data_IF_633698400847
#
_entry.id   IF_633698400847
#
_cell.length_a   1.000
_cell.length_b   1.000
_cell.length_c   1.000
_cell.angle_alpha   90.00
_cell.angle_beta   90.00
_cell.angle_gamma   90.00
#
_symmetry.space_group_name_H-M   'P 1'
#
loop_
_entity.id
_entity.type
_entity.pdbx_description
1 polymer ?
#
# COMPACT_ATOMS: atom_id res chain seq x y z
N UNK A 1 47.03 14.46 6.29
CA UNK A 1 45.80 15.76 5.33
C UNK A 1 45.08 16.89 6.89
N UNK A 2 45.52 18.19 6.51
CA UNK A 2 44.50 19.08 7.88
C UNK A 2 43.31 19.36 7.00
N UNK A 3 42.34 18.99 7.47
CA UNK A 3 40.41 19.18 6.89
C UNK A 3 40.17 20.84 7.43
N UNK A 4 40.52 21.58 6.72
CA UNK A 4 39.75 23.06 6.70
C UNK A 4 38.96 23.29 6.54
N UNK A 5 37.76 23.76 7.54
CA UNK A 5 36.46 24.26 7.52
C UNK A 5 36.41 25.83 7.32
N UNK A 6 35.85 26.46 6.66
CA UNK A 6 35.88 28.13 6.65
C UNK A 6 34.27 28.03 6.17
N UNK A 7 34.12 28.90 7.84
CA UNK A 7 32.73 29.44 7.96
C UNK A 7 32.27 30.75 7.26
N UNK A 8 31.26 30.86 6.68
CA UNK A 8 30.79 32.27 5.95
C UNK A 8 31.01 33.59 6.82
N UNK A 9 30.43 33.87 7.77
CA UNK A 9 30.25 34.53 9.05
C UNK A 9 32.00 34.42 10.04
N UNK A 10 31.80 35.94 10.46
CA UNK A 10 32.72 35.28 11.49
C UNK A 10 32.04 34.81 13.04
N UNK A 11 32.91 34.04 13.66
CA UNK A 11 32.57 32.82 14.89
C UNK A 11 32.59 33.93 15.71
N UNK A 12 31.56 33.87 16.68
CA UNK A 12 31.58 34.70 17.62
C UNK A 12 32.12 33.72 19.04
N UNK A 13 31.46 32.63 18.80
CA UNK A 13 31.74 31.76 20.60
C UNK A 13 31.60 30.44 19.33
N UNK A 14 33.11 29.38 20.02
CA UNK A 14 32.66 27.88 19.46
C UNK A 14 33.18 27.05 20.60
N UNK A 15 32.69 26.07 20.84
CA UNK A 15 32.59 24.65 22.07
C UNK A 15 32.73 23.21 20.99
N UNK A 16 33.87 22.66 21.32
CA UNK A 16 34.38 21.20 21.37
C UNK A 16 33.42 20.40 22.35
N UNK A 17 32.82 19.05 22.07
CA UNK A 17 32.76 18.38 22.97
C UNK A 17 34.07 17.58 23.52
N UNK A 18 33.65 16.52 24.42
CA UNK A 18 35.10 16.23 25.33
C UNK A 18 35.93 15.59 24.05
N UNK A 19 35.90 14.76 23.16
CA UNK A 19 36.37 13.97 22.55
C UNK A 19 36.89 14.65 21.04
N UNK A 20 36.34 15.84 20.86
CA UNK A 20 36.82 17.01 19.67
C UNK A 20 35.90 17.08 18.80
N UNK A 21 35.20 15.84 18.41
CA UNK A 21 34.80 15.48 16.94
C UNK A 21 33.65 16.09 16.75
N UNK A 22 33.04 16.69 17.56
CA UNK A 22 31.86 17.48 17.34
C UNK A 22 31.90 18.96 17.50
N UNK A 23 31.66 20.13 17.11
CA UNK A 23 32.11 21.64 17.66
C UNK A 23 30.07 22.33 17.77
N UNK A 24 29.46 23.01 18.66
CA UNK A 24 29.01 24.02 18.58
C UNK A 24 29.36 25.39 17.59
N UNK A 25 29.01 26.06 16.96
CA UNK A 25 29.67 27.54 16.35
C UNK A 25 27.98 28.25 16.66
N UNK A 26 28.56 29.69 16.57
CA UNK A 26 27.90 30.88 16.80
C UNK A 26 28.29 31.59 16.58
N UNK A 27 27.64 32.37 14.96
CA UNK A 27 28.48 33.60 14.39
C UNK A 27 27.92 34.75 14.69
N UNK A 28 28.68 35.51 13.64
CA UNK A 28 28.25 37.34 13.82
C UNK A 28 26.98 37.86 14.04
N UNK A 29 26.25 36.62 13.00
CA UNK A 29 24.54 37.12 12.97
C UNK A 29 23.73 36.44 14.00
N UNK A 30 24.41 35.49 14.95
CA UNK A 30 23.93 34.96 16.05
C UNK A 30 23.13 33.39 15.51
N UNK A 31 23.58 32.98 14.63
CA UNK A 31 22.84 31.79 14.03
C UNK A 31 23.84 30.75 14.92
N UNK A 32 23.27 29.58 14.93
CA UNK A 32 23.92 28.82 15.64
C UNK A 32 23.73 27.07 14.96
N UNK A 33 25.00 26.52 14.94
CA UNK A 33 25.51 25.95 14.19
C UNK A 33 26.10 23.99 14.59
N UNK A 34 25.70 23.05 14.25
CA UNK A 34 26.59 21.90 15.20
C UNK A 34 27.55 21.28 13.60
N UNK A 35 28.69 21.03 13.90
CA UNK A 35 29.43 21.03 13.00
C UNK A 35 30.16 19.10 13.62
N UNK A 36 29.86 18.91 12.57
CA UNK A 36 30.31 17.08 12.99
C UNK A 36 31.54 17.27 11.84
N UNK A 37 33.13 16.85 12.53
CA UNK A 37 34.51 16.55 12.27
C UNK A 37 34.76 15.39 11.40
N UNK A 38 33.79 14.48 11.73
CA UNK A 38 33.94 13.23 10.08
C UNK A 38 33.63 13.59 9.71
N UNK A 39 32.26 13.78 9.67
CA UNK A 39 31.51 13.69 8.48
C UNK A 39 31.52 15.17 7.19
N UNK A 40 32.22 16.09 7.86
CA UNK A 40 32.31 17.47 7.51
C UNK A 40 30.23 18.44 6.63
N UNK A 41 30.16 17.65 7.87
CA UNK A 41 28.09 18.33 7.95
C UNK A 41 28.08 19.20 8.76
N UNK A 42 27.63 20.24 8.35
CA UNK A 42 27.37 21.49 9.16
C UNK A 42 25.59 21.43 9.26
N UNK A 43 24.92 21.27 10.22
CA UNK A 43 23.96 21.37 10.79
C UNK A 43 23.61 22.64 11.60
N UNK A 44 22.45 23.35 10.90
CA UNK A 44 22.04 24.36 11.23
C UNK A 44 20.93 24.28 12.31
N UNK A 45 20.56 24.71 13.71
CA UNK A 45 19.62 25.13 14.68
C UNK A 45 18.89 25.95 14.00
N UNK A 46 17.49 25.23 14.34
CA UNK A 46 16.14 26.57 13.95
C UNK A 46 16.57 27.74 14.71
N UNK A 47 15.95 28.97 13.96
CA UNK A 47 16.31 29.85 15.22
C UNK A 47 15.46 30.52 16.38
N UNK A 48 14.08 29.56 15.77
CA UNK A 48 13.22 30.02 16.94
C UNK A 48 13.47 28.92 18.29
N UNK A 49 14.44 28.69 18.45
CA UNK A 49 14.74 27.68 19.68
C UNK A 49 16.26 28.24 19.91
N UNK A 50 16.98 29.62 19.50
CA UNK A 50 18.39 29.74 19.63
C UNK A 50 17.58 31.11 20.60
N UNK A 51 18.73 31.29 21.89
CA UNK A 51 18.60 32.33 22.49
C UNK A 51 19.47 33.89 21.50
N UNK A 52 18.72 35.00 21.79
CA UNK A 52 18.85 35.92 21.18
C UNK A 52 20.22 36.48 21.46
N UNK A 53 20.93 36.52 22.54
CA UNK A 53 22.34 36.56 22.73
C UNK A 53 23.09 35.88 23.44
N UNK A 54 23.26 34.43 22.57
CA UNK A 54 23.97 33.23 23.27
C UNK A 54 25.41 34.04 23.91
N UNK A 55 25.74 33.83 25.56
CA UNK A 55 27.11 33.25 26.54
C UNK A 55 27.89 32.72 26.45
N UNK A 56 26.95 31.12 26.22
CA UNK A 56 27.88 30.07 26.54
C UNK A 56 27.74 29.04 25.92
N UNK A 57 28.09 28.11 25.62
CA UNK A 57 27.61 26.99 25.17
C UNK A 57 28.79 25.66 26.17
N UNK A 58 27.72 24.69 26.52
CA UNK A 58 28.04 23.76 27.44
C UNK A 58 28.01 22.14 26.85
N UNK A 59 29.19 21.75 26.46
CA UNK A 59 28.86 20.21 26.52
C UNK A 59 28.47 19.04 27.47
N UNK A 60 27.84 18.10 27.48
CA UNK A 60 27.45 16.99 28.25
C UNK A 60 29.08 16.56 28.93
N UNK A 61 28.92 16.56 29.81
CA UNK A 61 30.36 15.70 29.97
C UNK A 61 30.47 14.34 30.83
N UNK A 62 28.96 13.57 31.02
CA UNK A 62 28.77 12.30 31.29
C UNK A 62 29.10 11.28 30.16
N UNK A 63 30.02 10.60 30.15
CA UNK A 63 30.21 9.55 28.76
C UNK A 63 28.56 9.27 28.38
N UNK A 64 27.80 8.86 29.02
CA UNK A 64 26.53 8.38 28.54
C UNK A 64 25.29 9.03 27.60
N UNK A 65 25.68 10.31 28.23
CA UNK A 65 24.69 11.40 27.42
C UNK A 65 25.55 12.61 26.31
N UNK A 66 26.40 11.89 25.61
CA UNK A 66 27.72 12.37 24.68
C UNK A 66 26.67 13.25 23.97
N UNK A 67 25.69 13.24 23.10
CA UNK A 67 24.92 14.01 22.33
C UNK A 67 24.13 15.32 22.78
N UNK A 68 24.29 15.51 24.14
CA UNK A 68 23.71 16.53 24.70
C UNK A 68 24.73 17.90 25.02
N UNK A 69 23.94 18.99 24.66
CA UNK A 69 24.53 20.38 24.56
C UNK A 69 23.46 21.61 25.25
N UNK A 70 24.47 22.35 25.80
CA UNK A 70 23.48 23.67 25.68
C UNK A 70 24.02 24.72 24.90
N UNK A 71 23.17 25.97 25.30
CA UNK A 71 23.32 26.80 24.78
C UNK A 71 22.82 27.77 25.86
N UNK A 72 23.90 28.82 26.52
CA UNK A 72 23.01 29.36 27.74
C UNK A 72 22.93 31.13 27.27
N UNK A 73 21.95 32.08 27.68
CA UNK A 73 22.27 33.43 27.51
C UNK A 73 22.57 34.10 29.55
N UNK A 74 21.85 34.88 29.02
CA UNK A 74 21.64 35.98 30.77
C UNK A 74 20.85 35.27 31.72
N UNK A 75 19.69 34.93 31.17
CA UNK A 75 18.25 34.44 31.57
C UNK A 75 17.65 32.79 31.16
N UNK A 76 18.39 32.14 30.74
CA UNK A 76 18.19 30.75 30.02
C UNK A 76 18.94 29.82 29.62
N UNK A 77 18.96 28.48 30.28
CA UNK A 77 19.60 27.21 29.53
C UNK A 77 18.70 26.82 28.46
N UNK A 78 19.45 26.66 26.87
CA UNK A 78 18.63 25.64 26.37
C UNK A 78 19.39 25.05 26.00
N UNK A 79 18.67 23.26 25.63
CA UNK A 79 18.99 22.44 25.72
C UNK A 79 19.01 21.79 24.73
N UNK A 80 19.94 20.90 23.92
CA UNK A 80 19.52 20.65 22.45
C UNK A 80 20.10 18.37 22.83
N UNK A 81 19.80 17.92 21.91
CA UNK A 81 20.53 16.93 21.58
C UNK A 81 21.21 16.98 20.10
N UNK A 82 22.36 16.33 19.96
CA UNK A 82 22.38 15.82 18.36
C UNK A 82 23.19 14.86 18.22
N UNK A 83 22.59 13.48 17.85
CA UNK A 83 23.51 12.05 17.82
C UNK A 83 23.83 12.60 16.00
N UNK A 84 25.40 11.27 16.01
CA UNK A 84 26.10 11.35 15.10
C UNK A 84 25.04 11.05 13.95
N UNK A 85 24.55 9.81 14.10
CA UNK A 85 24.42 8.67 12.81
C UNK A 85 22.31 8.36 13.25
N UNK A 86 21.78 9.24 12.71
CA UNK A 86 20.29 8.70 12.78
C UNK A 86 19.88 8.10 11.32
N UNK A 87 18.78 7.68 10.78
CA UNK A 87 18.38 7.11 9.61
C UNK A 87 18.23 8.54 8.80
N UNK A 88 17.92 9.69 9.65
CA UNK A 88 17.97 10.87 8.74
C UNK A 88 19.55 11.21 8.33
N UNK A 89 20.44 11.15 8.99
CA UNK A 89 21.37 11.67 8.98
C UNK A 89 22.07 12.24 10.59
N UNK A 90 22.60 13.31 10.69
CA UNK A 90 23.16 13.97 11.66
C UNK A 90 21.79 14.88 12.17
N UNK A 91 21.16 15.49 12.96
CA UNK A 91 20.65 16.03 13.21
C UNK A 91 20.68 16.63 14.66
N UNK A 92 19.13 17.67 14.77
CA UNK A 92 19.48 18.36 16.29
C UNK A 92 18.39 18.50 16.86
N UNK A 93 18.09 17.99 18.21
CA UNK A 93 16.88 18.24 18.43
C UNK A 93 17.13 19.08 19.53
N UNK A 94 15.67 20.43 19.85
CA UNK A 94 15.52 20.91 20.89
C UNK A 94 14.57 20.37 21.88
N UNK A 95 15.06 19.98 23.18
CA UNK A 95 14.89 19.49 24.39
C UNK A 95 13.33 20.14 24.76
N UNK A 96 14.31 21.22 25.42
CA UNK A 96 13.55 22.60 26.29
C UNK A 96 14.27 23.77 26.69
N UNK A 97 13.78 24.65 27.64
CA UNK A 97 14.29 25.39 28.47
C UNK A 97 14.10 25.78 29.62
N UNK A 98 15.22 25.83 30.46
CA UNK A 98 15.07 26.51 32.00
C UNK A 98 15.75 27.73 32.42
N UNK A 99 14.84 28.57 33.35
CA UNK A 99 15.23 29.54 33.75
C UNK A 99 16.60 29.52 34.56
N UNK A 100 17.83 30.25 34.32
CA UNK A 100 18.84 30.00 35.20
C UNK A 100 18.57 30.73 36.98
N UNK A 101 18.85 30.33 37.66
CA UNK A 101 18.90 31.03 38.81
C UNK A 101 19.36 32.39 38.64
N UNK A 102 18.92 33.24 39.63
CA UNK A 102 19.36 34.45 39.28
C UNK A 102 20.81 34.60 39.96
N UNK A 103 21.77 35.30 39.43
CA UNK A 103 23.05 36.09 39.78
C UNK A 103 23.99 34.71 40.33
N UNK A 104 23.87 33.37 39.04
CA UNK A 104 24.30 31.97 38.85
C UNK A 104 24.70 32.34 37.42
N UNK A 105 26.04 31.36 37.40
CA UNK A 105 27.14 31.65 36.40
C UNK A 105 26.93 29.99 35.93
N UNK A 106 26.24 29.57 34.48
CA UNK A 106 26.77 27.89 34.38
C UNK A 106 28.53 27.89 34.02
N UNK A 107 28.93 26.48 34.48
CA UNK A 107 30.28 26.37 34.23
C UNK A 107 30.15 24.93 33.59
N UNK A 108 29.75 24.29 33.94
CA UNK A 108 29.68 22.37 33.94
C UNK A 108 28.39 21.95 33.69
N UNK A 109 28.17 20.98 32.63
CA UNK A 109 26.91 20.05 32.30
C UNK A 109 27.39 18.78 32.96
N UNK A 110 26.78 17.96 33.80
CA UNK A 110 27.49 16.66 33.72
C UNK A 110 26.06 16.08 34.73
N UNK A 111 25.69 14.63 33.44
CA UNK A 111 24.30 14.08 33.70
C UNK A 111 23.20 15.09 34.33
N UNK A 112 23.02 16.11 33.06
CA UNK A 112 21.57 16.64 33.47
C UNK A 112 21.78 17.59 34.33
N UNK A 113 22.79 17.73 35.46
CA UNK A 113 23.46 18.92 36.68
C UNK A 113 24.10 19.95 35.99
N UNK A 114 23.40 21.26 36.28
CA UNK A 114 24.47 22.43 35.72
C UNK A 114 25.46 22.82 37.38
N UNK A 115 26.56 22.83 37.18
CA UNK A 115 27.00 23.76 38.18
C UNK A 115 27.69 24.73 37.86
N UNK A 116 27.15 25.87 38.61
CA UNK A 116 27.22 27.14 38.22
C UNK A 116 28.04 27.35 39.45
N UNK A 117 28.93 29.29 39.31
CA UNK A 117 29.41 29.76 40.19
C UNK A 117 28.39 30.84 40.45
N UNK A 118 28.39 30.87 41.42
CA UNK A 118 27.73 31.97 42.10
C UNK A 118 28.60 33.52 42.61
N UNK A 119 27.55 34.40 42.46
CA UNK A 119 28.92 35.61 42.89
C UNK A 119 29.42 36.13 43.78
N UNK A 120 29.29 35.12 44.88
CA UNK A 120 30.16 35.15 45.74
C UNK A 120 31.59 33.99 45.94
N UNK A 121 31.59 33.75 44.76
CA UNK A 121 32.64 32.88 43.73
C UNK A 121 32.35 31.25 44.48
N UNK A 122 31.58 31.22 45.49
CA UNK A 122 31.15 29.55 45.47
C UNK A 122 30.39 29.02 44.32
N UNK A 123 30.40 27.53 44.31
CA UNK A 123 29.86 26.68 43.34
C UNK A 123 27.86 26.26 44.32
N UNK A 124 27.41 26.47 43.07
CA UNK A 124 26.16 25.98 43.39
C UNK A 124 25.69 24.79 42.09
N UNK A 125 24.64 24.25 42.49
CA UNK A 125 24.39 23.03 40.78
C UNK A 125 22.90 23.10 41.28
N UNK A 126 22.05 22.67 39.90
CA UNK A 126 20.70 22.45 39.52
C UNK A 126 20.55 21.43 38.64
N UNK A 127 19.63 20.79 39.11
CA UNK A 127 18.70 19.90 37.93
C UNK A 127 18.13 20.39 36.59
N UNK A 128 18.79 20.27 35.66
CA UNK A 128 17.66 20.58 34.08
C UNK A 128 16.24 20.34 34.39
N UNK A 129 14.98 21.05 33.82
CA UNK A 129 13.72 20.53 34.05
C UNK A 129 13.79 19.62 33.06
N UNK A 130 14.76 19.42 31.75
CA UNK A 130 14.34 18.11 30.92
C UNK A 130 15.27 17.13 31.06
N UNK A 131 15.96 16.82 32.57
CA UNK A 131 16.68 15.87 33.14
C UNK A 131 15.69 15.55 34.53
N UNK A 132 14.43 16.48 34.99
CA UNK A 132 13.98 15.98 36.57
C UNK A 132 13.04 15.02 36.24
N UNK A 133 13.33 13.82 36.36
CA UNK A 133 12.64 12.45 36.13
C UNK A 133 11.88 12.15 37.39
N UNK A 134 12.17 12.94 38.17
CA UNK A 134 10.76 12.86 39.38
C UNK A 134 9.48 12.76 39.25
N UNK A 135 8.89 11.62 39.40
CA UNK A 135 7.80 11.69 39.54
C UNK A 135 7.22 11.38 40.79
N UNK A 136 7.14 12.93 41.53
CA UNK A 136 6.67 12.88 42.58
C UNK A 136 5.18 11.63 43.31
N UNK A 137 5.23 10.99 43.40
CA UNK A 137 4.41 10.41 44.52
C UNK A 137 3.58 11.84 45.62
N UNK A 138 2.75 12.49 44.94
CA UNK A 138 2.31 13.29 46.05
C UNK A 138 1.75 12.39 47.07
N UNK A 139 2.33 12.15 48.85
CA UNK A 139 1.43 11.14 49.44
C UNK A 139 -0.16 11.42 49.88
N UNK A 140 -0.07 12.33 49.23
CA UNK A 140 -1.82 12.43 48.80
C UNK A 140 -2.32 11.87 47.63
N UNK A 141 -3.18 10.78 47.17
CA UNK A 141 -3.79 10.51 46.37
C UNK A 141 -4.33 11.13 44.84
N UNK A 142 -3.18 12.34 44.73
CA UNK A 142 -3.91 12.96 43.02
C UNK A 142 -2.48 11.72 42.23
N UNK A 143 -3.56 11.53 41.41
CA UNK A 143 -2.87 10.89 40.03
C UNK A 143 -2.08 12.43 39.39
N UNK A 144 -0.70 12.23 38.95
CA UNK A 144 0.02 12.35 38.12
C UNK A 144 -0.69 13.03 36.87
N UNK A 145 -1.05 14.15 36.49
CA UNK A 145 -1.59 14.56 35.34
C UNK A 145 -1.07 13.72 33.75
N UNK A 146 -1.98 12.86 33.12
CA UNK A 146 -0.96 12.22 32.14
C UNK A 146 -0.49 12.84 30.72
N UNK A 147 -0.53 14.44 30.81
CA UNK A 147 0.16 15.30 29.60
C UNK A 147 1.54 15.24 30.71
N UNK A 148 1.69 15.42 32.00
CA UNK A 148 3.41 15.44 32.24
C UNK A 148 3.99 14.59 32.54
N UNK A 149 3.51 13.32 32.68
CA UNK A 149 3.95 11.61 32.21
C UNK A 149 4.39 11.68 31.08
N UNK A 150 3.50 12.31 29.94
CA UNK A 150 4.48 12.28 28.52
C UNK A 150 4.69 13.31 28.11
N UNK A 151 5.06 14.30 28.49
CA UNK A 151 6.28 15.67 27.97
C UNK A 151 7.99 15.22 29.20
N UNK A 152 7.42 14.32 30.13
CA UNK A 152 9.03 13.98 30.75
C UNK A 152 9.38 13.01 30.01
N UNK A 153 8.35 12.20 29.38
CA UNK A 153 8.92 10.61 28.53
C UNK A 153 9.25 10.94 26.92
N UNK A 154 8.57 11.97 26.69
CA UNK A 154 9.06 13.00 24.93
C UNK A 154 10.20 13.68 25.52
N UNK A 155 11.12 14.11 26.59
CA UNK A 155 12.40 14.82 26.77
C UNK A 155 13.31 13.64 26.97
N UNK A 156 13.07 12.09 27.57
CA UNK A 156 13.84 11.28 27.73
C UNK A 156 14.43 10.63 26.33
N UNK A 157 13.31 10.59 25.67
CA UNK A 157 13.50 10.06 24.23
C UNK A 157 14.22 11.19 23.43
N UNK A 158 13.68 12.48 23.35
CA UNK A 158 14.81 13.07 22.81
C UNK A 158 16.16 13.13 23.25
N UNK A 159 16.29 13.20 24.21
CA UNK A 159 17.66 13.04 25.27
C UNK A 159 18.68 11.54 25.02
N UNK A 160 17.51 10.46 24.39
CA UNK A 160 18.00 9.16 23.60
C UNK A 160 18.49 8.40 25.24
N UNK A 161 18.09 8.73 26.26
CA UNK A 161 17.90 7.91 27.53
C UNK A 161 17.19 6.66 27.64
N UNK A 162 17.54 6.13 26.78
CA UNK A 162 16.06 4.82 26.63
C UNK A 162 16.36 4.04 27.72
N UNK A 163 17.60 3.56 28.63
CA UNK A 163 17.75 2.85 29.73
C UNK A 163 16.87 3.21 30.65
N UNK A 164 16.65 4.57 30.95
CA UNK A 164 15.83 5.51 32.10
C UNK A 164 14.13 5.42 31.11
N UNK A 165 14.10 5.40 29.83
CA UNK A 165 12.79 5.51 29.36
C UNK A 165 11.92 3.73 29.87
N UNK A 166 13.06 2.82 29.46
CA UNK A 166 12.94 1.31 29.77
C UNK A 166 13.06 1.33 31.32
N UNK A 167 13.22 1.70 32.60
CA UNK A 167 13.00 1.77 33.55
C UNK A 167 11.55 2.53 34.21
N UNK A 168 11.04 3.62 33.57
CA UNK A 168 9.77 4.02 33.82
C UNK A 168 8.98 3.42 33.33
N UNK A 169 9.37 3.16 31.97
CA UNK A 169 7.97 2.05 31.37
C UNK A 169 7.78 0.55 32.52
N UNK A 170 8.88 0.36 32.77
CA UNK A 170 8.61 -1.07 33.86
C UNK A 170 8.39 -0.81 35.06
N UNK A 171 8.10 0.55 35.32
CA UNK A 171 7.69 1.28 37.12
C UNK A 171 6.27 1.59 36.31
N UNK A 172 6.22 1.73 35.41
CA UNK A 172 4.18 2.18 35.09
C UNK A 172 2.90 1.09 34.95
N UNK A 173 3.62 0.01 34.87
CA UNK A 173 2.90 -1.16 34.60
C UNK A 173 2.19 -1.51 33.14
N UNK A 174 1.82 -2.71 33.08
CA UNK A 174 1.97 -3.07 31.43
C UNK A 174 0.58 -2.51 30.60
N UNK A 175 -0.98 -1.90 31.50
CA UNK A 175 -1.81 -1.22 30.82
C UNK A 175 -1.12 -0.02 30.45
N UNK A 176 -0.65 0.97 30.88
CA UNK A 176 -1.07 1.98 30.70
C UNK A 176 0.76 2.31 29.78
N UNK A 177 1.66 0.75 29.46
CA UNK A 177 2.83 1.79 28.59
C UNK A 177 3.00 0.78 27.36
N UNK A 178 2.10 0.36 26.58
CA UNK A 178 2.42 -0.21 25.61
C UNK A 178 2.88 0.76 24.65
N UNK A 179 2.13 1.97 24.24
CA UNK A 179 2.27 3.17 23.72
C UNK A 179 3.69 3.42 23.82
N UNK A 180 4.51 3.70 25.21
CA UNK A 180 5.74 3.87 25.74
C UNK A 180 6.80 3.38 24.95
N UNK A 181 6.50 2.08 25.14
CA UNK A 181 7.73 1.29 24.89
C UNK A 181 7.08 0.77 23.20
N UNK A 182 6.33 1.19 22.55
CA UNK A 182 6.69 1.20 21.16
C UNK A 182 7.39 2.30 20.86
N UNK A 183 6.82 3.73 21.50
CA UNK A 183 7.90 4.73 20.81
C UNK A 183 9.07 4.62 21.44
N UNK A 184 9.50 3.98 22.55
CA UNK A 184 11.26 3.98 22.70
C UNK A 184 11.28 2.93 21.53
N UNK A 185 11.01 1.63 20.92
CA UNK A 185 11.24 0.91 19.83
C UNK A 185 11.61 1.35 18.63
N UNK A 186 10.17 2.31 18.34
CA UNK A 186 10.79 3.72 17.16
C UNK A 186 11.46 4.97 17.28
N UNK A 187 11.64 4.74 18.49
CA UNK A 187 13.09 6.08 18.53
C UNK A 187 14.31 5.38 18.27
N UNK A 188 14.43 4.11 19.21
CA UNK A 188 15.87 3.41 19.16
C UNK A 188 16.33 3.05 17.40
N UNK A 189 15.13 2.80 16.90
CA UNK A 189 15.38 2.25 15.10
C UNK A 189 15.71 3.87 14.73
N UNK A 190 14.79 4.77 14.73
CA UNK A 190 15.44 6.28 14.79
C UNK A 190 16.94 6.50 14.79
N UNK A 191 17.34 6.28 15.30
CA UNK A 191 18.66 6.52 16.51
C UNK A 191 19.72 5.29 15.74
N UNK A 192 19.18 4.47 15.09
CA UNK A 192 20.13 3.22 14.89
C UNK A 192 20.54 2.57 15.88
N UNK A 193 19.99 2.53 17.49
CA UNK A 193 20.06 1.98 18.33
C UNK A 193 19.79 0.02 17.92
N UNK A 194 19.99 -0.13 17.37
CA UNK A 194 19.22 -2.11 17.42
C UNK A 194 19.21 -3.00 18.78
N UNK A 195 20.57 -2.48 19.62
CA UNK A 195 20.29 -3.49 20.56
C UNK A 195 19.15 -3.21 21.71
N UNK A 196 19.02 -2.04 21.82
CA UNK A 196 17.88 -0.92 22.21
C UNK A 196 16.33 -1.22 21.87
N UNK A 197 16.31 -1.81 20.55
CA UNK A 197 15.01 -2.03 19.84
C UNK A 197 14.56 -3.02 19.43
N UNK A 198 15.81 -4.00 20.02
CA UNK A 198 15.60 -5.49 20.10
C UNK A 198 14.84 -6.10 21.18
N UNK A 199 15.81 -5.48 22.07
CA UNK A 199 15.14 -5.49 23.47
C UNK A 199 13.87 -5.14 24.01
N UNK A 200 13.50 -3.61 23.72
CA UNK A 200 11.89 -3.34 23.64
C UNK A 200 10.46 -4.56 22.87
N UNK A 201 11.33 -4.97 21.57
CA UNK A 201 10.18 -5.32 20.51
C UNK A 201 10.19 -6.77 21.36
N UNK A 202 10.93 -7.22 22.28
CA UNK A 202 11.20 -8.70 22.48
C UNK A 202 9.98 -8.74 24.05
N UNK A 203 9.87 -7.18 24.64
CA UNK A 203 9.25 -7.29 25.57
C UNK A 203 7.36 -7.00 24.94
N UNK A 204 7.70 -6.48 24.15
CA UNK A 204 6.60 -6.35 23.67
C UNK A 204 5.54 -7.76 22.56
N UNK A 205 6.39 -8.23 22.54
CA UNK A 205 6.19 -9.71 22.24
C UNK A 205 5.47 -9.66 20.34
N UNK A 206 6.48 -8.34 20.00
CA UNK A 206 6.78 -8.32 18.29
C UNK A 206 7.54 -9.29 17.60
N UNK A 207 7.85 -10.34 17.75
CA UNK A 207 8.92 -11.31 17.34
C UNK A 207 8.97 -11.45 16.02
N UNK A 208 7.83 -11.03 14.64
CA UNK A 208 8.68 -10.63 13.68
C UNK A 208 9.27 -9.23 13.42
N UNK A 209 8.92 -8.11 14.14
CA UNK A 209 9.97 -7.61 13.81
C UNK A 209 11.73 -7.31 14.73
N UNK A 210 11.64 -8.40 15.85
CA UNK A 210 13.05 -8.83 16.45
C UNK A 210 13.24 -9.63 15.58
N UNK A 211 13.23 -10.65 14.66
CA UNK A 211 13.28 -11.04 13.69
C UNK A 211 14.01 -10.60 12.62
N UNK A 212 13.73 -9.56 11.62
CA UNK A 212 13.79 -8.25 11.48
C UNK A 212 15.28 -7.76 11.34
N UNK A 213 14.94 -7.26 13.09
CA UNK A 213 16.11 -6.33 13.31
C UNK A 213 17.47 -6.98 13.75
N UNK A 214 16.99 -8.73 14.33
CA UNK A 214 18.34 -9.33 14.31
C UNK A 214 19.25 -9.64 12.81
N UNK A 215 18.40 -10.20 11.93
CA UNK A 215 18.96 -9.97 10.31
C UNK A 215 19.61 -8.95 10.18
N UNK A 216 18.91 -7.26 10.79
CA UNK A 216 19.93 -6.23 9.84
C UNK A 216 20.79 -5.96 10.90
N UNK A 217 21.31 -6.17 12.22
CA UNK A 217 22.65 -5.97 12.97
C UNK A 217 23.96 -6.54 12.68
N UNK A 218 23.45 -7.78 11.23
CA UNK A 218 25.03 -7.63 10.61
C UNK A 218 25.00 -7.00 9.46
N UNK A 219 24.48 -5.78 9.09
CA UNK A 219 24.75 -5.16 7.94
C UNK A 219 25.62 -4.10 8.27
N UNK A 220 26.79 -4.42 7.69
CA UNK A 220 28.00 -3.11 7.77
C UNK A 220 27.40 -1.79 6.87
N UNK A 221 26.91 -1.89 5.94
CA UNK A 221 26.68 -1.08 4.64
C UNK A 221 25.49 0.40 5.52
N UNK A 222 26.20 1.35 5.62
CA UNK A 222 25.00 2.13 6.34
C UNK A 222 23.78 2.53 5.77
N UNK A 223 24.08 2.89 4.21
CA UNK A 223 22.50 3.30 3.77
C UNK A 223 21.56 2.11 3.21
N UNK A 224 22.33 0.97 3.21
CA UNK A 224 21.58 0.08 3.12
C UNK A 224 20.89 -0.39 4.60
N UNK A 225 21.32 -0.42 5.58
CA UNK A 225 21.08 -0.70 6.73
C UNK A 225 19.82 0.46 7.45
N UNK A 226 19.93 1.75 7.07
CA UNK A 226 19.05 3.00 6.88
C UNK A 226 17.83 2.61 6.24
N UNK A 227 17.70 2.07 4.62
CA UNK A 227 16.86 1.90 3.71
C UNK A 227 15.82 1.14 4.55
N UNK A 228 16.28 -0.38 4.94
CA UNK A 228 15.36 -1.24 5.80
C UNK A 228 14.89 -0.77 7.17
N UNK A 229 15.58 -0.33 7.93
CA UNK A 229 15.11 0.54 9.07
C UNK A 229 14.30 1.80 8.69
N UNK A 230 14.16 2.55 7.61
CA UNK A 230 12.87 3.30 7.32
C UNK A 230 11.89 3.06 6.96
N UNK A 231 11.51 1.45 6.27
CA UNK A 231 10.47 0.79 5.67
C UNK A 231 9.86 -0.09 7.07
N UNK A 232 10.98 -0.52 7.61
CA UNK A 232 10.26 -0.65 9.28
C UNK A 232 9.22 0.03 9.91
N UNK A 233 9.81 1.73 9.91
CA UNK A 233 9.47 2.92 10.51
C UNK A 233 7.85 3.79 9.48
N UNK A 234 7.64 2.77 8.10
CA UNK A 234 6.73 3.13 7.08
C UNK A 234 7.00 4.55 7.00
N UNK A 235 8.32 5.05 6.86
CA UNK A 235 8.54 5.96 6.32
C UNK A 235 9.58 6.04 4.38
N UNK A 236 8.87 5.31 3.74
CA UNK A 236 9.05 5.14 2.10
C UNK A 236 9.71 5.73 1.54
N UNK A 237 9.66 7.38 1.61
CA UNK A 237 10.36 7.97 0.84
C UNK A 237 11.62 8.00 1.35
N UNK A 238 11.90 8.00 2.22
CA UNK A 238 13.21 8.20 3.31
C UNK A 238 13.94 6.62 2.65
N UNK A 239 13.18 5.52 2.97
CA UNK A 239 13.95 4.20 2.67
C UNK A 239 14.20 4.24 1.32
N UNK A 240 13.29 4.58 0.47
CA UNK A 240 13.87 5.03 -1.24
C UNK A 240 14.88 5.31 -1.28
N UNK A 241 14.95 6.45 -0.92
CA UNK A 241 16.28 7.70 -0.99
C UNK A 241 17.76 6.69 -0.86
N UNK A 242 17.59 5.84 0.63
CA UNK A 242 18.83 5.65 0.91
C UNK A 242 18.36 3.62 -0.10
N UNK A 243 17.63 3.23 -0.51
CA UNK A 243 17.57 2.24 -0.97
C UNK A 243 18.92 2.80 -2.39
N UNK A 244 18.21 3.66 -3.14
CA UNK A 244 18.52 4.39 -4.10
C UNK A 244 20.66 4.31 -3.95
N UNK A 245 20.95 5.06 -3.00
CA UNK A 245 21.84 5.10 -2.71
C UNK A 245 22.93 4.03 -1.75
N UNK A 246 21.87 2.88 -2.00
CA UNK A 246 22.93 1.55 -1.29
C UNK A 246 23.52 0.62 -2.45
N UNK A 247 23.94 -0.18 -1.88
CA UNK A 247 24.41 -1.47 -3.12
C UNK A 247 23.22 -1.74 -4.06
N UNK A 248 22.21 -1.60 -2.86
CA UNK A 248 20.79 -2.50 -3.86
C UNK A 248 19.77 -1.72 -3.81
N UNK A 249 19.96 -0.82 -5.15
CA UNK A 249 19.06 -0.11 -5.62
C UNK A 249 17.71 -0.60 -5.73
N UNK A 250 17.52 -1.85 -6.32
CA UNK A 250 16.43 -2.75 -6.67
C UNK A 250 15.69 -3.00 -5.77
N UNK A 251 15.84 -2.70 -4.37
CA UNK A 251 14.88 -2.80 -2.97
C UNK A 251 14.14 -1.86 -3.56
N UNK A 252 14.61 -0.54 -3.19
CA UNK A 252 13.47 1.00 -3.94
C UNK A 252 12.00 0.31 -4.53
N UNK A 253 12.40 -0.38 -5.63
CA UNK A 253 11.20 -1.41 -6.59
C UNK A 253 10.39 -2.14 -5.85
N UNK A 254 11.38 -2.78 -5.36
CA UNK A 254 10.70 -4.20 -4.78
C UNK A 254 9.80 -3.94 -3.62
N UNK A 255 10.18 -2.50 -3.03
CA UNK A 255 9.38 -2.07 -2.27
C UNK A 255 8.50 -1.14 -2.54
N UNK A 256 8.60 -0.26 -3.44
CA UNK A 256 6.90 0.22 -4.04
C UNK A 256 6.26 -0.77 -4.77
N UNK A 257 6.83 -1.59 -4.92
CA UNK A 257 5.75 -2.80 -5.85
C UNK A 257 4.84 -3.65 -4.96
N UNK A 258 5.58 -3.94 -3.61
CA UNK A 258 4.84 -4.22 -2.43
C UNK A 258 3.93 -3.62 -1.74
N UNK A 259 4.37 -2.38 -1.94
CA UNK A 259 3.07 -1.34 -0.99
C UNK A 259 1.92 -0.91 -2.25
N UNK A 260 2.10 -1.26 -3.43
CA UNK A 260 1.26 -0.74 -4.70
C UNK A 260 1.45 0.31 -5.04
N UNK A 261 2.63 1.01 -4.78
CA UNK A 261 2.65 2.31 -5.48
C UNK A 261 3.26 2.32 -6.70
N UNK A 262 2.16 1.91 -7.73
CA UNK A 262 2.70 1.97 -8.82
C UNK A 262 3.19 2.50 -9.84
N UNK A 263 2.57 4.19 -9.99
CA UNK A 263 3.42 4.95 -10.11
C UNK A 263 5.32 5.32 -10.11
N UNK A 264 5.39 5.21 -8.70
CA UNK A 264 6.78 5.35 -8.29
C UNK A 264 7.36 4.28 -8.75
N UNK A 265 6.67 2.54 -9.00
CA UNK A 265 7.81 1.71 -9.10
C UNK A 265 8.02 1.67 -10.77
N UNK A 266 6.52 2.37 -11.68
CA UNK A 266 6.90 2.34 -12.83
C UNK A 266 8.34 3.53 -13.25
N UNK A 267 8.15 4.58 -12.54
CA UNK A 267 9.13 5.34 -12.26
C UNK A 267 10.50 4.89 -12.25
N UNK A 268 10.65 3.66 -11.38
CA UNK A 268 11.97 3.53 -10.56
C UNK A 268 12.34 2.41 -11.63
N UNK A 269 11.53 1.61 -11.87
CA UNK A 269 11.88 0.59 -13.14
C UNK A 269 12.08 0.82 -14.21
N UNK A 270 11.74 1.60 -14.94
CA UNK A 270 12.26 2.78 -16.32
C UNK A 270 14.13 3.06 -16.08
N UNK A 271 14.16 2.99 -14.81
CA UNK A 271 16.29 3.12 -14.40
C UNK A 271 16.41 2.14 -13.91
N UNK A 272 15.88 1.09 -13.00
CA UNK A 272 16.62 0.28 -12.03
C UNK A 272 16.33 -1.00 -13.39
N UNK A 273 15.71 -1.67 -13.73
CA UNK A 273 15.20 -2.73 -14.19
C UNK A 273 13.82 -2.51 -15.48
N UNK A 274 14.46 -2.19 -16.85
CA UNK A 274 13.31 -2.04 -17.74
C UNK A 274 12.47 -3.42 -18.16
N UNK A 275 13.34 -4.79 -17.84
CA UNK A 275 12.31 -5.94 -18.10
C UNK A 275 11.22 -5.89 -16.68
N UNK A 276 11.15 -5.56 -16.09
CA UNK A 276 10.21 -5.52 -14.78
C UNK A 276 8.68 -4.69 -15.37
N UNK A 277 8.89 -3.57 -16.33
CA UNK A 277 8.03 -2.81 -16.47
C UNK A 277 6.77 -3.23 -17.23
N UNK A 278 6.64 -4.45 -18.04
CA UNK A 278 5.23 -4.90 -18.68
C UNK A 278 4.65 -5.22 -17.38
N UNK A 279 5.36 -6.32 -16.56
CA UNK A 279 4.50 -7.01 -15.27
C UNK A 279 4.01 -5.87 -14.42
N UNK A 280 5.07 -4.80 -14.22
CA UNK A 280 4.62 -3.63 -13.10
C UNK A 280 3.02 -2.86 -14.00
N UNK A 281 3.38 -2.82 -15.58
CA UNK A 281 2.17 -2.07 -16.29
C UNK A 281 0.80 -3.31 -16.47
N UNK A 282 0.86 -4.47 -15.83
CA UNK A 282 -0.44 -4.92 -16.39
C UNK A 282 -1.11 -5.09 -14.94
N UNK A 283 0.04 -5.36 -13.57
CA UNK A 283 -0.99 -5.55 -12.20
C UNK A 283 -1.71 -4.18 -12.38
N UNK A 284 -1.06 -3.31 -12.27
CA UNK A 284 -1.26 -1.48 -12.25
C UNK A 284 -2.85 -1.56 -13.21
N UNK A 285 -2.55 -2.02 -14.73
CA UNK A 285 -4.01 -2.14 -15.89
C UNK A 285 -5.23 -2.90 -14.42
N UNK A 286 -4.77 -4.12 -13.95
CA UNK A 286 -5.50 -5.08 -13.46
C UNK A 286 -6.31 -4.38 -12.32
N UNK A 287 -5.34 -3.50 -11.11
CA UNK A 287 -6.50 -2.45 -10.13
C UNK A 287 -7.04 -1.36 -11.13
N UNK A 288 -6.61 -0.54 -12.10
CA UNK A 288 -7.19 0.40 -12.70
C UNK A 288 -9.10 -0.20 -13.02
N UNK A 289 -8.94 -1.45 -13.57
CA UNK A 289 -10.00 -2.24 -14.32
C UNK A 289 -10.74 -2.56 -13.30
N UNK A 290 -10.62 -3.19 -12.06
CA UNK A 290 -11.17 -3.13 -11.06
C UNK A 290 -11.92 -1.74 -10.34
N UNK A 291 -11.24 -0.48 -10.24
CA UNK A 291 -11.20 0.95 -10.27
C UNK A 291 -12.58 1.03 -11.18
N UNK A 292 -12.60 0.43 -12.20
CA UNK A 292 -13.60 1.09 -13.51
C UNK A 292 -13.16 2.28 -14.38
N UNK A 293 -11.79 2.25 -14.04
CA UNK A 293 -10.67 3.32 -15.26
C UNK A 293 -10.62 2.65 -16.20
N UNK A 294 -10.97 2.16 -17.36
CA UNK A 294 -11.07 1.25 -18.13
C UNK A 294 -10.29 1.62 -19.53
N UNK A 295 -10.42 3.29 -19.57
CA UNK A 295 -9.66 3.69 -20.83
C UNK A 295 -8.17 3.71 -20.15
N UNK A 296 -7.82 3.83 -18.89
CA UNK A 296 -6.15 4.21 -18.63
C UNK A 296 -5.70 2.83 -17.93
N UNK A 297 -6.54 1.57 -17.99
CA UNK A 297 -6.26 0.30 -17.98
C UNK A 297 -5.76 -0.16 -19.17
N UNK A 298 -6.58 -0.10 -20.11
CA UNK A 298 -6.62 -0.16 -21.58
C UNK A 298 -5.16 0.32 -22.25
N UNK A 299 -5.15 1.51 -21.79
CA UNK A 299 -3.65 2.06 -22.02
C UNK A 299 -2.34 1.28 -21.77
N UNK A 300 -2.35 1.24 -20.00
CA UNK A 300 -1.55 0.44 -19.49
C UNK A 300 -1.14 -1.57 -20.22
N UNK A 301 -2.50 -2.37 -20.30
CA UNK A 301 -2.44 -3.27 -21.20
C UNK A 301 -1.51 -3.53 -22.51
N UNK A 302 -1.66 -2.06 -23.04
CA UNK A 302 -1.19 -1.92 -24.76
C UNK A 302 -0.52 -1.73 -24.30
N UNK A 303 0.24 -0.94 -23.29
CA UNK A 303 2.19 -0.74 -23.36
C UNK A 303 2.60 -1.68 -22.45
N UNK A 304 1.97 -2.66 -21.96
CA UNK A 304 2.97 -3.64 -21.40
C UNK A 304 3.44 -4.97 -22.90
N UNK A 305 2.16 -4.68 -23.33
CA UNK A 305 1.92 -5.92 -24.60
C UNK A 305 3.07 -5.10 -25.87
N UNK A 306 3.03 -3.70 -26.00
CA UNK A 306 4.38 -3.60 -27.04
C UNK A 306 5.46 -3.47 -26.72
N UNK A 307 5.84 -3.20 -24.93
CA UNK A 307 7.21 -3.26 -24.96
C UNK A 307 7.76 -4.40 -24.87
N UNK A 308 7.34 -5.49 -24.69
CA UNK A 308 7.40 -6.73 -25.32
C UNK A 308 8.02 -7.07 -26.34
N UNK A 309 6.86 -6.72 -27.46
CA UNK A 309 7.80 -6.56 -29.08
C UNK A 309 8.59 -6.18 -29.56
N UNK A 310 9.39 -5.13 -28.67
CA UNK A 310 10.37 -4.43 -28.70
C UNK A 310 11.74 -5.03 -28.21
N UNK A 311 11.65 -5.68 -27.28
CA UNK A 311 12.74 -6.53 -26.89
C UNK A 311 12.97 -8.38 -27.65
N UNK A 312 12.03 -9.05 -28.08
CA UNK A 312 11.54 -9.58 -28.60
C UNK A 312 13.48 -9.92 -30.07
N UNK A 313 13.79 -8.96 -30.16
CA UNK A 313 15.26 -9.83 -30.94
C UNK A 313 16.54 -10.38 -30.07
N UNK A 314 16.08 -10.13 -29.07
CA UNK A 314 17.25 -10.84 -27.86
C UNK A 314 16.76 -11.46 -27.02
N UNK A 315 15.57 -12.14 -26.49
CA UNK A 315 15.39 -12.76 -24.97
C UNK A 315 14.90 -14.53 -25.71
N UNK A 316 15.36 -14.82 -25.87
CA UNK A 316 15.40 -16.58 -25.57
C UNK A 316 15.34 -17.22 -24.50
N UNK A 317 14.93 -16.77 -23.27
CA UNK A 317 14.63 -16.97 -21.48
C UNK A 317 13.30 -17.10 -21.63
N UNK A 318 12.57 -18.74 -21.29
CA UNK A 318 11.40 -18.20 -20.82
C UNK A 318 9.86 -18.27 -21.92
N UNK A 319 9.77 -19.69 -22.65
CA UNK A 319 8.30 -19.47 -23.61
C UNK A 319 7.38 -19.66 -23.22
N UNK A 320 6.86 -20.05 -21.87
CA UNK A 320 5.84 -20.14 -21.12
C UNK A 320 5.16 -19.11 -20.31
N UNK A 321 6.36 -18.55 -19.51
CA UNK A 321 5.73 -17.29 -18.68
C UNK A 321 5.74 -16.21 -19.37
N UNK A 322 6.38 -15.85 -20.67
CA UNK A 322 6.28 -14.86 -21.98
C UNK A 322 4.39 -15.05 -22.21
N UNK A 323 4.37 -16.25 -22.60
CA UNK A 323 3.35 -16.77 -23.56
C UNK A 323 1.88 -16.29 -22.32
N UNK A 324 2.04 -17.27 -20.94
CA UNK A 324 0.80 -16.67 -19.88
C UNK A 324 0.70 -15.05 -19.83
N UNK A 325 1.87 -13.92 -19.92
CA UNK A 325 1.66 -12.55 -19.58
C UNK A 325 1.03 -12.24 -21.03
N UNK A 326 1.39 -12.60 -22.33
CA UNK A 326 0.71 -12.12 -23.33
C UNK A 326 -0.84 -12.19 -23.17
N UNK A 327 -1.25 -13.65 -22.49
CA UNK A 327 -2.34 -13.91 -22.57
C UNK A 327 -3.35 -12.89 -21.92
N UNK A 328 -2.67 -12.80 -20.47
CA UNK A 328 -3.15 -11.85 -19.32
C UNK A 328 -3.49 -10.62 -20.01
N UNK A 329 -2.65 -10.08 -20.81
CA UNK A 329 -2.64 -8.49 -21.20
C UNK A 329 -3.82 -8.23 -22.52
N UNK A 330 -3.64 -9.58 -23.12
CA UNK A 330 -4.79 -9.39 -24.18
C UNK A 330 -5.77 -10.14 -23.53
N UNK A 331 -6.06 -10.79 -22.80
CA UNK A 331 -7.45 -11.02 -22.14
C UNK A 331 -8.41 -9.66 -21.27
N UNK A 332 -7.04 -8.79 -20.22
CA UNK A 332 -7.16 -7.82 -20.20
C UNK A 332 -7.75 -6.85 -20.99
N UNK A 333 -7.38 -6.23 -22.11
CA UNK A 333 -7.20 -5.34 -23.35
C UNK A 333 -8.59 -5.78 -23.91
N UNK A 334 -9.02 -7.05 -24.07
CA UNK A 334 -10.78 -7.88 -24.55
C UNK A 334 -11.46 -7.03 -23.60
N UNK A 335 -11.42 -7.48 -22.89
CA UNK A 335 -12.60 -6.63 -21.22
C UNK A 335 -12.63 -5.37 -21.13
N UNK A 336 -11.63 -4.10 -21.66
CA UNK A 336 -11.65 -3.24 -21.54
C UNK A 336 -11.94 -2.46 -22.76
N UNK A 337 -11.95 -3.21 -23.87
CA UNK A 337 -12.22 -2.49 -25.32
C UNK A 337 -13.89 -2.61 -25.45
N UNK A 338 -14.02 -3.85 -24.91
CA UNK A 338 -15.69 -3.37 -25.05
C UNK A 338 -16.32 -2.42 -24.25
N UNK A 339 -16.15 -2.04 -22.82
CA UNK A 339 -16.40 -1.24 -21.88
C UNK A 339 -15.70 0.17 -22.08
N UNK A 340 -14.91 0.57 -23.32
CA UNK A 340 -14.29 1.80 -23.73
C UNK A 340 -15.06 1.81 -25.05
N UNK A 341 -16.49 0.89 -25.64
CA UNK A 341 -17.17 1.02 -26.90
C UNK A 341 -15.99 0.09 -28.24
N UNK A 342 -15.09 -0.67 -28.44
CA UNK A 342 -14.39 -1.30 -29.37
C UNK A 342 -14.40 -2.54 -28.97
N UNK A 343 -15.86 -2.82 -29.57
CA UNK A 343 -16.30 -4.05 -30.03
C UNK A 343 -15.55 -5.41 -30.95
N UNK A 344 -15.10 -4.75 -31.81
CA UNK A 344 -14.63 -5.25 -32.96
C UNK A 344 -12.89 -6.07 -32.10
N UNK A 345 -11.99 -5.52 -32.07
CA UNK A 345 -11.22 -5.12 -31.46
C UNK A 345 -11.03 -6.10 -30.39
N UNK A 346 -12.16 -6.48 -29.36
CA UNK A 346 -12.17 -7.62 -28.42
C UNK A 346 -12.81 -9.09 -29.11
N UNK A 347 -13.52 -8.80 -29.72
CA UNK A 347 -13.87 -10.19 -30.66
C UNK A 347 -12.70 -10.77 -31.27
N UNK A 348 -11.61 -9.71 -31.98
CA UNK A 348 -10.46 -10.33 -32.53
C UNK A 348 -9.63 -11.00 -31.63
N UNK A 349 -9.58 -10.62 -30.37
CA UNK A 349 -8.50 -10.92 -29.75
C UNK A 349 -9.23 -12.21 -29.04
N UNK A 350 -10.44 -12.21 -28.56
CA UNK A 350 -11.19 -13.31 -28.17
C UNK A 350 -11.30 -14.44 -29.03
N UNK A 351 -10.80 -14.34 -30.21
CA UNK A 351 -10.90 -15.69 -31.50
C UNK A 351 -9.36 -15.85 -31.15
N UNK A 352 -8.55 -15.12 -31.28
CA UNK A 352 -6.86 -15.35 -31.46
C UNK A 352 -6.67 -16.32 -29.63
N UNK A 353 -6.98 -15.70 -28.72
CA UNK A 353 -6.90 -16.59 -27.26
C UNK A 353 -7.63 -17.82 -27.11
N UNK A 354 -9.07 -17.68 -27.83
CA UNK A 354 -9.46 -19.12 -27.73
C UNK A 354 -9.67 -19.64 -26.07
N UNK A 355 -9.62 -18.54 -25.12
CA UNK A 355 -9.95 -19.29 -23.79
C UNK A 355 -11.34 -18.97 -23.25
N UNK A 356 -12.22 -20.15 -22.82
CA UNK A 356 -13.36 -20.93 -22.43
C UNK A 356 -14.04 -19.13 -21.43
N UNK A 357 -12.87 -18.91 -20.24
CA UNK A 357 -13.49 -18.15 -19.15
C UNK A 357 -13.29 -16.82 -20.00
N UNK A 358 -12.30 -15.89 -20.55
CA UNK A 358 -12.28 -14.74 -20.95
C UNK A 358 -13.33 -14.50 -22.20
N UNK A 359 -14.03 -15.37 -22.66
CA UNK A 359 -15.48 -15.46 -24.26
C UNK A 359 -16.63 -15.08 -23.07
N UNK A 360 -16.58 -15.75 -21.92
CA UNK A 360 -17.98 -15.93 -20.64
C UNK A 360 -17.97 -14.56 -20.38
N UNK A 361 -16.72 -13.99 -19.44
CA UNK A 361 -16.58 -12.88 -19.08
C UNK A 361 -16.98 -11.45 -20.06
N UNK A 362 -15.83 -11.62 -21.41
CA UNK A 362 -16.41 -10.72 -22.76
C UNK A 362 -18.21 -10.44 -23.26
N UNK A 363 -18.51 -12.06 -22.94
CA UNK A 363 -19.93 -12.15 -23.04
C UNK A 363 -20.83 -11.03 -22.05
N UNK A 364 -20.61 -11.70 -21.02
CA UNK A 364 -21.48 -10.70 -19.85
C UNK A 364 -21.29 -9.58 -19.64
N UNK A 365 -20.12 -8.82 -20.61
CA UNK A 365 -19.52 -7.41 -20.42
C UNK A 365 -20.64 -6.69 -21.53
N UNK A 366 -20.89 -7.75 -22.53
CA UNK A 366 -21.52 -7.28 -23.70
C UNK A 366 -23.02 -7.21 -23.57
N UNK A 367 -23.72 -8.25 -22.84
CA UNK A 367 -24.84 -8.13 -22.02
C UNK A 367 -25.21 -7.20 -21.21
N UNK A 368 -24.07 -6.99 -20.51
CA UNK A 368 -24.94 -5.98 -19.46
C UNK A 368 -24.78 -4.08 -19.94
N UNK A 369 -24.09 -4.51 -21.58
CA UNK A 369 -24.04 -3.00 -22.50
C UNK A 369 -25.07 -2.94 -23.38
N UNK A 370 -25.95 -3.93 -23.52
CA UNK A 370 -26.97 -4.34 -24.42
C UNK A 370 -26.56 -4.50 -25.53
N UNK A 371 -25.49 -5.17 -26.08
CA UNK A 371 -24.97 -6.08 -27.38
C UNK A 371 -25.50 -7.30 -27.19
N UNK A 372 -26.81 -7.53 -27.12
CA UNK A 372 -26.85 -8.56 -27.21
C UNK A 372 -26.49 -9.86 -28.51
N UNK A 373 -26.48 -8.97 -29.42
CA UNK A 373 -26.22 -10.29 -31.12
C UNK A 373 -24.56 -10.41 -30.79
N UNK A 374 -23.71 -10.00 -30.37
CA UNK A 374 -22.48 -10.04 -30.03
C UNK A 374 -22.08 -11.31 -28.84
N UNK A 375 -22.93 -10.48 -28.14
CA UNK A 375 -23.08 -11.63 -26.53
C UNK A 375 -23.29 -13.10 -26.76
N UNK A 376 -24.38 -13.12 -27.63
CA UNK A 376 -25.02 -14.43 -27.78
C UNK A 376 -24.36 -15.27 -28.55
N UNK A 377 -23.64 -14.33 -29.56
CA UNK A 377 -22.31 -15.52 -30.21
C UNK A 377 -20.92 -15.85 -29.36
N UNK A 378 -20.67 -15.04 -28.36
CA UNK A 378 -19.40 -15.59 -27.90
C UNK A 378 -20.28 -16.80 -26.48
N UNK A 379 -21.26 -16.64 -26.52
CA UNK A 379 -21.84 -17.61 -25.43
C UNK A 379 -22.20 -18.60 -25.67
N UNK A 380 -22.33 -19.06 -27.15
CA UNK A 380 -22.60 -20.20 -28.18
C UNK A 380 -21.09 -20.76 -28.49
N UNK A 381 -19.85 -20.09 -28.43
CA UNK A 381 -18.93 -20.56 -28.35
C UNK A 381 -18.21 -21.09 -27.26
N UNK A 382 -18.56 -20.65 -25.84
CA UNK A 382 -18.44 -21.38 -24.48
C UNK A 382 -19.05 -22.11 -24.77
N UNK A 383 -20.18 -22.66 -25.43
CA UNK A 383 -21.24 -23.73 -25.63
C UNK A 383 -22.15 -23.66 -24.03
N UNK A 384 -22.69 -22.21 -23.79
CA UNK A 384 -23.81 -22.01 -23.15
C UNK A 384 -25.02 -21.71 -23.48
N UNK A 385 -24.95 -22.68 -24.21
CA UNK A 385 -25.95 -22.55 -25.62
C UNK A 385 -27.27 -22.28 -24.74
N UNK A 386 -27.71 -22.55 -23.51
CA UNK A 386 -29.06 -22.08 -23.19
C UNK A 386 -29.50 -20.29 -22.79
N UNK A 387 -27.98 -19.81 -22.71
CA UNK A 387 -27.68 -18.40 -22.37
C UNK A 387 -27.76 -17.67 -23.81
N UNK A 388 -27.18 -18.32 -24.89
CA UNK A 388 -26.72 -18.09 -26.16
C UNK A 388 -28.41 -17.59 -26.61
N UNK A 389 -29.33 -18.70 -26.29
CA UNK A 389 -30.78 -18.80 -26.69
C UNK A 389 -31.57 -18.01 -26.65
N UNK A 390 -31.20 -17.60 -25.61
CA UNK A 390 -32.24 -16.13 -24.39
C UNK A 390 -32.14 -14.82 -24.80
N UNK A 391 -30.32 -15.03 -25.11
CA UNK A 391 -30.19 -13.75 -25.92
C UNK A 391 -30.79 -13.46 -27.32
N UNK A 392 -30.36 -14.75 -28.22
CA UNK A 392 -31.30 -15.22 -29.56
C UNK A 392 -32.62 -14.59 -29.98
N UNK A 393 -33.64 -15.15 -28.39
CA UNK A 393 -34.91 -14.95 -28.27
C UNK A 393 -35.24 -13.55 -28.44
N UNK A 394 -34.01 -12.48 -27.60
CA UNK A 394 -34.82 -10.98 -27.01
C UNK A 394 -34.21 -10.44 -28.28
N UNK A 395 -32.78 -10.52 -29.15
CA UNK A 395 -32.87 -9.83 -30.51
C UNK A 395 -34.16 -10.74 -31.81
N UNK A 396 -34.65 -11.22 -31.91
CA UNK A 396 -35.79 -11.91 -32.15
C UNK A 396 -34.43 -13.01 -33.89
N UNK A 397 -33.46 -13.17 -33.56
CA UNK A 397 -32.46 -14.15 -34.65
C UNK A 397 -33.05 -15.57 -34.53
N UNK A 398 -33.76 -15.67 -35.21
CA UNK A 398 -34.76 -16.84 -35.45
C UNK A 398 -33.69 -18.01 -36.61
N UNK A 399 -32.66 -17.72 -37.15
CA UNK A 399 -31.98 -17.83 -37.86
C UNK A 399 -31.03 -18.82 -36.98
N UNK A 400 -30.13 -18.29 -36.18
CA UNK A 400 -29.33 -18.90 -35.24
C UNK A 400 -29.85 -20.01 -34.35
N UNK A 401 -30.97 -19.31 -33.98
CA UNK A 401 -31.51 -20.15 -33.10
C UNK A 401 -32.35 -21.18 -33.42
N UNK A 402 -32.57 -21.85 -34.90
CA UNK A 402 -32.37 -23.01 -34.85
C UNK A 402 -31.48 -23.78 -35.16
N UNK A 403 -30.38 -23.74 -35.74
CA UNK A 403 -29.24 -24.43 -35.35
C UNK A 403 -28.45 -24.90 -34.22
N UNK A 404 -28.61 -24.31 -32.83
CA UNK A 404 -28.33 -24.17 -31.80
C UNK A 404 -29.20 -25.20 -30.50
N UNK A 405 -30.62 -25.30 -31.51
CA UNK A 405 -31.73 -26.16 -30.72
C UNK A 405 -31.95 -27.05 -30.20
N UNK A 406 -31.13 -27.93 -31.20
CA UNK A 406 -30.58 -29.51 -30.60
C UNK A 406 -30.16 -29.89 -29.02
N UNK A 407 -29.13 -28.40 -28.86
CA UNK A 407 -28.25 -28.44 -27.49
C UNK A 407 -28.36 -28.09 -26.40
N UNK A 408 -30.33 -27.10 -26.53
CA UNK A 408 -30.97 -26.33 -25.45
C UNK A 408 -31.33 -27.40 -24.47
N UNK A 409 -31.47 -27.19 -23.58
CA UNK A 409 -31.99 -27.69 -22.24
C UNK A 409 -33.41 -27.09 -21.32
N UNK A 410 -32.85 -25.79 -21.61
CA UNK A 410 -34.12 -25.25 -21.15
C UNK A 410 -35.42 -25.26 -21.48
N UNK A 411 -36.77 -26.04 -20.93
CA UNK A 411 -38.20 -25.94 -21.19
C UNK A 411 -38.74 -24.52 -21.98
N UNK A 412 -38.50 -23.31 -20.78
CA UNK A 412 -39.37 -22.26 -21.21
C UNK A 412 -38.59 -21.29 -22.41
N UNK A 413 -37.12 -21.58 -22.19
CA UNK A 413 -36.76 -21.22 -23.69
C UNK A 413 -37.33 -22.00 -25.47
N UNK A 414 -37.65 -23.27 -24.78
CA UNK A 414 -37.80 -23.85 -26.09
C UNK A 414 -39.67 -23.89 -26.85
N UNK A 415 -39.96 -23.29 -25.08
CA UNK A 415 -41.43 -23.07 -24.97
C UNK A 415 -41.62 -21.44 -25.97
N UNK A 416 -40.87 -20.69 -25.64
CA UNK A 416 -40.67 -19.40 -26.17
C UNK A 416 -40.19 -19.42 -27.91
N UNK A 417 -39.68 -20.33 -28.19
CA UNK A 417 -39.07 -20.21 -29.69
C UNK A 417 -40.13 -21.28 -30.44
N UNK A 418 -41.10 -22.00 -29.72
CA UNK A 418 -42.23 -22.49 -30.19
C UNK A 418 -43.53 -21.72 -31.04
N UNK A 419 -43.19 -20.38 -29.78
CA UNK A 419 -44.31 -19.34 -30.15
C UNK A 419 -43.71 -18.66 -31.23
N UNK A 420 -42.56 -18.37 -31.28
CA UNK A 420 -41.76 -17.82 -32.64
C UNK A 420 -42.19 -18.59 -33.62
N UNK A 421 -42.17 -19.82 -34.17
CA UNK A 421 -42.32 -20.70 -34.96
C UNK A 421 -43.63 -20.76 -35.52
N UNK A 422 -44.60 -20.55 -34.61
CA UNK A 422 -46.10 -20.47 -34.77
C UNK A 422 -46.20 -19.21 -35.16
N UNK A 423 -45.98 -17.92 -34.99
CA UNK A 423 -45.86 -16.86 -35.65
C UNK A 423 -45.31 -16.76 -36.99
N UNK A 424 -44.35 -17.66 -37.47
CA UNK A 424 -43.98 -17.98 -38.62
C UNK A 424 -44.86 -18.65 -39.52
N UNK A 425 -45.74 -19.42 -38.67
CA UNK A 425 -46.40 -20.15 -39.91
C UNK A 425 -46.21 -21.67 -39.97
N UNK A 426 -45.05 -21.93 -39.02
CA UNK A 426 -44.49 -23.34 -39.20
C UNK A 426 -44.99 -24.53 -38.17
N UNK A 427 -46.01 -24.91 -38.41
CA UNK A 427 -46.68 -25.37 -36.96
C UNK A 427 -46.23 -26.82 -37.09
N UNK A 428 -45.64 -27.50 -38.35
CA UNK A 428 -45.14 -28.45 -37.81
C UNK A 428 -43.41 -28.39 -36.75
N UNK A 429 -42.84 -28.14 -37.51
CA UNK A 429 -42.02 -27.60 -36.80
C UNK A 429 -42.51 -26.86 -35.43
N UNK A 430 -43.00 -26.58 -34.83
CA UNK A 430 -43.67 -25.95 -33.43
C UNK A 430 -43.69 -26.88 -32.60
N UNK A 431 -44.68 -27.75 -33.56
CA UNK A 431 -45.18 -29.15 -32.66
C UNK A 431 -44.26 -30.04 -32.53
N UNK A 432 -43.20 -30.27 -32.79
CA UNK A 432 -41.78 -30.77 -32.57
C UNK A 432 -41.34 -29.79 -31.06
N UNK A 433 -41.27 -28.94 -31.57
CA UNK A 433 -40.37 -27.81 -30.54
C UNK A 433 -41.18 -28.20 -29.17
N UNK A 434 -42.11 -27.94 -29.09
CA UNK A 434 -43.09 -28.15 -27.90
C UNK A 434 -43.45 -29.11 -26.85
N UNK A 435 -43.15 -30.06 -27.98
CA UNK A 435 -43.19 -31.93 -27.72
C UNK A 435 -41.62 -31.76 -27.00
N UNK A 436 -40.31 -31.26 -27.38
CA UNK A 436 -39.17 -31.18 -26.54
C UNK A 436 -39.28 -30.34 -25.46
N UNK A 437 -40.24 -29.51 -25.32
CA UNK A 437 -40.62 -28.08 -24.03
C UNK A 437 -41.22 -28.74 -23.16
N UNK A 438 -41.87 -29.91 -23.01
CA UNK A 438 -42.96 -31.08 -22.24
C UNK A 438 -43.70 -29.86 -22.56
N UNK A 439 -44.37 -28.98 -23.62
CA UNK A 439 -45.45 -28.34 -23.25
C UNK A 439 -46.75 -29.18 -24.11
N UNK A 440 -47.39 -30.17 -23.73
CA UNK A 440 -47.87 -31.25 -24.53
C UNK A 440 -49.42 -30.28 -24.65
N UNK A 441 -49.75 -29.56 -23.83
CA UNK A 441 -50.84 -28.79 -24.02
C UNK A 441 -51.03 -28.06 -25.37
N UNK A 442 -49.93 -26.93 -25.67
CA UNK A 442 -49.92 -26.69 -26.84
C UNK A 442 -49.58 -27.60 -28.13
N UNK A 443 -48.66 -28.45 -27.79
CA UNK A 443 -48.76 -29.79 -29.32
C UNK A 443 -50.14 -30.05 -29.33
N UNK A 444 -51.14 -30.43 -28.58
CA UNK A 444 -52.49 -30.70 -28.61
C UNK A 444 -52.83 -29.75 -29.94
N UNK A 445 -53.06 -28.22 -29.01
CA UNK A 445 -53.65 -27.21 -29.54
C UNK A 445 -53.49 -27.64 -31.31
N UNK A 446 -51.87 -27.25 -31.36
CA UNK A 446 -51.15 -27.00 -33.12
C UNK A 446 -51.99 -27.96 -33.73
N UNK A 447 -52.02 -29.82 -33.14
CA UNK A 447 -52.29 -30.70 -33.89
C UNK A 447 -54.04 -30.62 -34.09
N UNK A 448 -54.24 -29.90 -33.69
CA UNK A 448 -56.10 -29.76 -33.40
C UNK A 448 -56.56 -28.54 -34.46
N UNK A 449 -55.67 -27.47 -34.62
CA UNK A 449 -56.02 -26.23 -34.75
C UNK A 449 -55.58 -26.30 -36.34
N UNK A 450 -54.43 -26.91 -36.16
CA UNK A 450 -53.51 -26.29 -37.78
C UNK A 450 -52.95 -27.40 -38.28
N UNK A 451 -52.65 -28.50 -37.82
CA UNK A 451 -52.32 -29.75 -38.58
C UNK A 451 -53.12 -30.98 -38.69
N UNK A 452 -54.91 -30.62 -38.75
CA UNK A 452 -55.79 -31.52 -38.82
C UNK A 452 -55.44 -32.69 -38.40
N UNK A 453 -54.35 -33.24 -37.44
CA UNK A 453 -54.00 -34.41 -37.16
C UNK A 453 -54.26 -34.98 -35.72
N UNK A 454 -55.62 -35.20 -36.29
CA UNK A 454 -56.50 -35.68 -34.60
C UNK A 454 -55.87 -36.98 -33.89
N UNK A 455 -55.39 -37.99 -34.16
CA UNK A 455 -54.94 -39.02 -34.14
C UNK A 455 -53.75 -38.88 -32.82
N UNK A 456 -52.46 -38.28 -33.86
CA UNK A 456 -52.10 -37.89 -32.71
C UNK A 456 -51.96 -37.10 -31.86
N UNK A 457 -52.73 -36.64 -31.74
CA UNK A 457 -53.74 -35.10 -30.20
C UNK A 457 -53.94 -36.35 -29.23
N UNK A 458 -54.64 -37.20 -29.53
CA UNK A 458 -55.18 -38.25 -28.90
C UNK A 458 -54.37 -39.19 -28.17
N UNK A 459 -53.14 -39.78 -28.85
CA UNK A 459 -52.06 -40.48 -28.45
C UNK A 459 -51.38 -39.49 -27.47
N UNK A 460 -50.85 -38.31 -28.18
CA UNK A 460 -49.97 -37.55 -26.77
C UNK A 460 -51.26 -37.51 -25.40
N UNK A 461 -52.03 -37.23 -25.79
CA UNK A 461 -52.81 -36.78 -24.44
C UNK A 461 -53.28 -38.41 -23.48
N UNK A 462 -53.30 -39.74 -23.98
CA UNK A 462 -53.68 -40.53 -23.49
C UNK A 462 -52.12 -41.17 -22.71
N UNK A 463 -51.04 -40.53 -23.63
CA UNK A 463 -49.38 -41.39 -23.12
C UNK A 463 -49.43 -39.94 -21.91
N UNK A 464 -49.61 -38.90 -21.85
CA UNK A 464 -49.05 -38.01 -20.78
C UNK A 464 -50.05 -37.85 -19.90
N UNK A 465 -51.42 -38.13 -19.77
CA UNK A 465 -52.40 -37.95 -18.83
C UNK A 465 -52.79 -36.54 -19.03
N UNK A 466 -52.46 -35.51 -19.87
CA UNK A 466 -52.60 -33.80 -19.50
C UNK A 466 -54.37 -33.71 -19.03
N UNK A 467 -54.91 -33.16 -18.40
CA UNK A 467 -56.06 -33.00 -18.27
C UNK A 467 -57.13 -31.85 -18.79
N UNK A 468 -56.02 -30.94 -19.23
CA UNK A 468 -56.49 -29.75 -20.18
C UNK A 468 -56.18 -30.57 -21.80
N UNK A 469 -55.52 -30.98 -22.33
CA UNK A 469 -55.15 -31.55 -23.28
C UNK A 469 -56.26 -32.34 -23.51
N UNK A 470 -57.13 -32.73 -22.66
CA UNK A 470 -58.19 -34.46 -23.06
C UNK A 470 -59.52 -32.93 -22.70
N UNK A 471 -59.29 -31.83 -22.34
CA UNK A 471 -60.66 -31.39 -22.59
C UNK A 471 -60.61 -30.69 -24.22
N UNK A 472 -59.41 -29.87 -24.66
CA UNK A 472 -58.95 -29.42 -25.96
C UNK A 472 -59.82 -30.65 -26.97
N UNK A 473 -59.10 -32.21 -26.92
CA UNK A 473 -59.74 -33.30 -27.90
C UNK A 473 -60.90 -33.43 -27.64
N UNK A 474 -61.55 -33.48 -26.42
CA UNK A 474 -63.21 -33.36 -25.93
C UNK A 474 -64.24 -31.79 -27.07
N UNK A 475 -63.23 -31.49 -27.19
CA UNK A 475 -64.15 -29.97 -27.15
C UNK A 475 -64.18 -29.88 -28.94
N UNK A 476 -62.69 -30.11 -29.60
CA UNK A 476 -62.76 -30.48 -30.99
C UNK A 476 -63.79 -32.06 -31.54
N UNK A 477 -64.24 -32.66 -31.32
CA UNK A 477 -65.07 -33.87 -31.32
C UNK A 477 -66.17 -33.37 -30.91
N UNK A 478 -66.85 -32.74 -30.47
CA UNK A 478 -68.08 -31.82 -30.37
C UNK A 478 -68.53 -31.61 -31.56
#
# INVERSE_FOLDING_TARGET
MTIVYRHREPIQMIQCNQNGTRLVLIDSRFESYVYNVYGETLITISTDHIPSRPTKILWESWLHDHCVFTICDHKFIHVYSSPLTTIQGSIVDFVGKMKIPSGQYPLLLYNGVVVCQTKSGKTSNFVLSTHDYAIKNNSNNQTIPSTFKRDVFRNILKLRRYQDAIKICNFLGSDESEDLWIAIGRAAIQDLDLNIAICVYQKLHKFAIVYCLERYRNYEEYSLLCGYLAEMLSNYDLAQKHFLNSSQPIRALEMRKNLQHWNEALALAKHLCPNDIPVISRELALIQELRQEYSKSFENFEAALNYQSLDNEKIEINSDNNSEHVQLCMAGIARNSIRCGNVKKALTIANQLNDAKLIEECAKILENLNHFQEAATLYERCQHYDQAAALYLKVKNSAKLTGIIAKITDRQILGQYGRIKEMEKQFRHAAEIYGKAERWEDVVRINLDHLNNPGEAVKIVREHQSVDGAKLVARFFQ
#
